data_IF_074714360080
#
_entry.id   IF_074714360080
#
_cell.length_a   1.000
_cell.length_b   1.000
_cell.length_c   1.000
_cell.angle_alpha   90.00
_cell.angle_beta   90.00
_cell.angle_gamma   90.00
#
_symmetry.space_group_name_H-M   'P 1'
#
loop_
_entity.id
_entity.type
_entity.pdbx_description
1 polymer ?
#
# COMPACT_ATOMS: atom_id res chain seq x y z
N UNK A 1 -7.27 29.81 13.10
CA UNK A 1 -7.03 28.33 13.33
C UNK A 1 -8.14 27.79 12.74
N UNK A 2 -8.70 28.12 12.23
CA UNK A 2 -9.39 27.50 11.15
C UNK A 2 -9.16 26.50 10.32
N UNK A 3 -7.76 26.34 9.51
CA UNK A 3 -8.02 25.89 8.20
C UNK A 3 -6.84 24.46 8.33
N UNK A 4 -6.35 24.27 9.67
CA UNK A 4 -6.04 22.88 9.92
C UNK A 4 -6.73 22.23 9.33
N UNK A 5 -8.11 21.86 10.48
CA UNK A 5 -8.76 20.96 9.93
C UNK A 5 -9.21 20.95 9.19
N UNK A 6 -9.93 21.77 7.99
CA UNK A 6 -10.02 21.74 6.53
C UNK A 6 -8.95 20.93 5.92
N UNK A 7 -7.84 21.13 5.95
CA UNK A 7 -6.90 20.39 5.00
C UNK A 7 -6.98 19.12 5.63
N UNK A 8 -6.95 18.83 6.86
CA UNK A 8 -6.75 17.17 7.45
C UNK A 8 -8.22 16.52 6.79
N UNK A 9 -9.32 17.15 6.71
CA UNK A 9 -10.57 16.89 6.08
C UNK A 9 -10.56 16.27 4.84
N UNK A 10 -9.26 16.38 3.91
CA UNK A 10 -9.54 16.05 2.46
C UNK A 10 -8.39 14.75 2.21
N UNK A 11 -7.83 14.71 3.32
CA UNK A 11 -6.67 13.53 3.60
C UNK A 11 -7.62 12.35 3.77
N UNK A 12 -8.16 11.50 3.00
CA UNK A 12 -8.33 10.00 2.85
C UNK A 12 -8.02 9.64 4.16
N UNK A 13 -9.45 9.30 4.80
CA UNK A 13 -9.45 8.77 6.37
C UNK A 13 -8.37 7.60 6.86
N UNK A 14 -8.31 6.70 6.11
CA UNK A 14 -7.14 6.01 5.98
C UNK A 14 -6.36 6.30 6.00
N UNK A 15 -5.75 7.00 4.92
CA UNK A 15 -3.91 7.87 4.84
C UNK A 15 -4.04 8.51 6.09
N UNK A 16 -4.61 9.30 6.73
CA UNK A 16 -4.19 10.32 8.25
C UNK A 16 -4.18 8.97 9.34
N UNK A 17 -4.87 7.78 9.59
CA UNK A 17 -4.50 7.09 10.50
C UNK A 17 -3.69 6.65 10.73
N UNK A 18 -3.14 5.90 9.06
CA UNK A 18 -1.88 5.39 8.47
C UNK A 18 -0.47 6.29 9.10
N UNK A 19 -0.41 7.29 8.90
CA UNK A 19 0.85 8.58 8.83
C UNK A 19 0.73 8.60 10.36
N UNK A 20 -0.18 8.97 11.07
CA UNK A 20 -0.28 8.87 12.53
C UNK A 20 0.61 7.90 13.11
N UNK A 21 -0.10 6.27 12.75
CA UNK A 21 0.49 5.35 12.98
C UNK A 21 2.24 5.39 12.88
N UNK A 22 2.80 6.02 11.76
CA UNK A 22 3.98 5.65 11.36
C UNK A 22 4.84 6.88 11.98
N UNK A 23 4.46 7.99 12.08
CA UNK A 23 4.70 8.72 13.36
C UNK A 23 4.80 8.24 14.80
N UNK A 24 3.88 7.67 15.05
CA UNK A 24 3.50 7.09 17.00
C UNK A 24 5.10 6.02 16.49
N UNK A 25 5.23 4.89 15.93
CA UNK A 25 6.23 4.21 15.49
C UNK A 25 7.75 4.12 15.67
N UNK A 26 7.78 5.84 14.52
CA UNK A 26 9.16 6.76 15.35
C UNK A 26 9.81 7.66 15.93
N UNK A 27 8.59 7.71 16.73
CA UNK A 27 8.65 8.45 18.18
C UNK A 27 9.12 6.93 19.47
N UNK A 28 8.49 6.37 19.33
CA UNK A 28 8.41 5.13 20.30
C UNK A 28 9.57 4.14 20.01
N UNK A 29 9.86 4.03 19.03
CA UNK A 29 10.36 2.61 19.14
C UNK A 29 11.79 2.57 18.51
N UNK A 30 12.73 3.83 19.24
CA UNK A 30 14.22 3.65 18.59
C UNK A 30 15.17 2.40 18.67
N UNK A 31 14.62 2.12 20.10
CA UNK A 31 15.15 -0.10 19.83
C UNK A 31 15.11 -0.70 19.76
N UNK A 32 13.40 -1.13 18.96
CA UNK A 32 13.15 -2.41 18.49
C UNK A 32 13.92 -2.56 17.05
N UNK A 33 13.78 -3.52 16.54
CA UNK A 33 13.89 -4.01 15.17
C UNK A 33 12.87 -3.69 14.29
N UNK A 34 12.08 -2.13 14.42
CA UNK A 34 11.30 -2.02 13.84
C UNK A 34 11.61 -1.56 11.94
N UNK A 35 10.61 -1.60 11.13
CA UNK A 35 10.45 -1.01 9.99
C UNK A 35 9.65 -0.59 9.25
N UNK A 36 9.32 0.39 8.41
CA UNK A 36 7.96 0.75 8.06
C UNK A 36 8.04 0.33 6.75
N UNK A 37 7.22 -0.40 5.88
CA UNK A 37 7.29 -0.58 4.35
C UNK A 37 6.00 0.30 3.89
N UNK A 38 6.06 1.08 3.23
CA UNK A 38 4.95 1.62 2.27
C UNK A 38 4.65 0.91 0.96
N UNK A 39 3.90 0.05 0.89
CA UNK A 39 3.50 -0.09 -0.54
C UNK A 39 2.60 0.92 -1.37
N UNK A 40 2.76 0.11 -2.55
CA UNK A 40 2.34 1.08 -4.02
C UNK A 40 0.53 -0.07 -3.49
N UNK A 41 -0.04 1.20 -5.03
CA UNK A 41 -1.48 0.08 -4.90
C UNK A 41 -1.33 -1.43 -5.37
N UNK A 42 -2.05 -2.23 -4.51
CA UNK A 42 -1.74 -3.86 -4.94
C UNK A 42 -2.53 -3.82 -6.00
N UNK A 43 -2.33 -4.93 -6.76
CA UNK A 43 -2.45 -5.54 -8.07
C UNK A 43 -2.81 -6.80 -7.99
N UNK A 44 -3.33 -7.38 -9.18
CA UNK A 44 -3.87 -9.19 -8.91
C UNK A 44 -2.04 -9.40 -9.14
N UNK A 45 -1.85 -10.96 -8.93
CA UNK A 45 -0.59 -11.79 -8.69
C UNK A 45 -0.18 -11.85 -9.91
N UNK A 46 1.50 -11.22 -9.88
CA UNK A 46 2.05 -11.24 -11.78
C UNK A 46 2.76 -12.97 -11.62
N UNK A 47 3.08 -13.96 -10.74
CA UNK A 47 3.21 -15.33 -11.13
C UNK A 47 2.77 -16.20 -10.27
N UNK A 48 2.91 -15.65 -8.91
CA UNK A 48 1.85 -16.82 -7.45
C UNK A 48 0.80 -16.14 -6.60
N UNK A 49 0.18 -17.01 -6.22
CA UNK A 49 -0.04 -18.25 -6.33
C UNK A 49 -0.23 -18.90 -7.93
N UNK A 50 -0.74 -18.18 -8.68
CA UNK A 50 -1.44 -18.26 -9.97
C UNK A 50 -1.67 -16.31 -10.75
N UNK A 51 -1.09 -16.44 -12.18
CA UNK A 51 -0.99 -14.99 -12.65
C UNK A 51 -2.72 -15.00 -12.58
N UNK A 52 -2.49 -13.56 -12.26
CA UNK A 52 -4.01 -12.80 -12.19
C UNK A 52 -4.85 -13.21 -10.79
N UNK A 53 -4.41 -14.02 -10.07
CA UNK A 53 -4.76 -14.41 -8.49
C UNK A 53 -5.02 -12.69 -8.08
N UNK A 54 -6.20 -12.72 -7.37
CA UNK A 54 -6.38 -12.08 -6.07
C UNK A 54 -7.39 -12.84 -5.14
N UNK A 55 -7.42 -12.06 -4.10
CA UNK A 55 -8.41 -12.37 -2.84
C UNK A 55 -9.67 -11.61 -2.55
N UNK A 56 -9.89 -10.04 -3.44
CA UNK A 56 -10.89 -9.94 -3.57
C UNK A 56 -10.80 -8.58 -4.30
N UNK A 57 -12.34 -8.22 -4.79
CA UNK A 57 -12.55 -7.23 -6.09
C UNK A 57 -12.60 -5.63 -5.61
N UNK A 58 -11.79 -5.53 -4.13
CA UNK A 58 -12.09 -4.26 -3.75
C UNK A 58 -11.12 -3.06 -4.42
N UNK A 59 -11.58 -1.89 -4.79
CA UNK A 59 -10.93 -0.59 -5.64
C UNK A 59 -10.49 -1.29 -6.61
N UNK A 60 -9.08 -1.25 -6.78
CA UNK A 60 -8.64 -1.03 -8.12
C UNK A 60 -8.72 -2.20 -8.74
N UNK A 61 -8.20 -3.68 -7.74
CA UNK A 61 -8.97 -4.94 -8.71
C UNK A 61 -10.54 -4.82 -9.19
N UNK A 62 -11.28 -4.14 -8.37
CA UNK A 62 -12.81 -4.44 -9.40
C UNK A 62 -12.69 -3.53 -10.43
N UNK A 63 -12.18 -2.23 -10.64
CA UNK A 63 -11.80 -1.14 -11.80
C UNK A 63 -11.08 -1.87 -12.84
N UNK A 64 -9.79 -3.08 -12.88
CA UNK A 64 -9.45 -3.66 -13.15
C UNK A 64 -10.39 -4.64 -14.46
N UNK A 65 -10.98 -5.45 -13.36
CA UNK A 65 -12.07 -6.77 -13.92
C UNK A 65 -13.37 -6.12 -15.15
N UNK A 66 -13.57 -5.21 -13.85
CA UNK A 66 -15.06 -4.83 -14.75
C UNK A 66 -14.59 -4.27 -16.39
N UNK A 67 -13.50 -2.76 -16.29
CA UNK A 67 -13.09 -2.55 -17.46
C UNK A 67 -13.01 -4.29 -18.39
N UNK A 68 -11.91 -5.12 -17.64
CA UNK A 68 -11.68 -6.38 -18.35
C UNK A 68 -12.86 -6.98 -19.38
N UNK A 69 -14.02 -6.76 -18.57
CA UNK A 69 -15.50 -7.84 -18.59
C UNK A 69 -15.98 -6.83 -19.87
N UNK A 70 -15.66 -5.10 -19.84
CA UNK A 70 -16.50 -4.08 -20.65
C UNK A 70 -17.66 -3.75 -19.99
N UNK A 71 -17.30 -3.84 -18.75
CA UNK A 71 -18.85 -3.41 -17.70
C UNK A 71 -18.33 -1.61 -17.35
N UNK A 72 -17.02 -1.42 -17.17
CA UNK A 72 -16.78 -0.37 -17.19
C UNK A 72 -16.29 0.18 -18.54
N UNK A 73 -16.83 1.39 -19.26
CA UNK A 73 -16.68 1.77 -20.34
C UNK A 73 -16.12 3.22 -20.30
N UNK A 74 -16.01 3.86 -19.24
CA UNK A 74 -15.61 5.26 -19.28
C UNK A 74 -15.01 5.22 -17.75
N UNK A 75 -14.19 5.69 -17.25
CA UNK A 75 -13.93 6.48 -15.74
C UNK A 75 -12.99 7.75 -15.79
N UNK A 76 -13.52 8.34 -14.72
CA UNK A 76 -12.85 10.05 -14.80
C UNK A 76 -11.25 9.71 -14.07
N UNK A 77 -10.62 9.98 -14.85
CA UNK A 77 -9.27 10.20 -13.92
C UNK A 77 -8.80 11.36 -14.59
N UNK A 78 -7.63 12.09 -14.22
CA UNK A 78 -6.71 12.89 -14.96
C UNK A 78 -5.60 11.91 -15.50
N UNK A 79 -5.15 12.12 -16.57
CA UNK A 79 -3.73 11.35 -17.17
C UNK A 79 -2.77 11.95 -16.79
N UNK A 80 -2.46 12.94 -16.20
CA UNK A 80 -1.01 13.29 -16.10
C UNK A 80 -0.75 12.51 -14.40
N UNK A 81 -1.26 12.05 -13.89
CA UNK A 81 -1.12 11.29 -12.85
C UNK A 81 -0.64 10.11 -12.80
N UNK A 82 0.72 9.48 -12.77
CA UNK A 82 1.27 8.43 -12.83
C UNK A 82 0.54 7.94 -11.24
N UNK A 83 0.09 6.42 -11.67
CA UNK A 83 -0.44 5.31 -11.15
C UNK A 83 0.62 4.31 -10.54
N UNK A 84 0.84 4.55 -9.69
CA UNK A 84 2.36 3.41 -8.50
C UNK A 84 1.52 2.24 -8.22
N UNK A 85 2.22 0.70 -8.77
CA UNK A 85 1.33 0.17 -8.79
C UNK A 85 2.24 -1.13 -8.29
N UNK A 86 2.49 -2.33 -7.75
CA UNK A 86 2.68 -3.67 -7.38
C UNK A 86 2.22 -4.98 -7.06
N UNK A 87 2.26 -5.89 -8.39
CA UNK A 87 1.77 -7.12 -7.99
C UNK A 87 1.86 -7.36 -6.50
N UNK A 88 0.62 -7.94 -6.13
CA UNK A 88 0.93 -8.78 -4.98
C UNK A 88 1.86 -9.84 -4.24
N UNK A 89 2.16 -10.54 -5.28
CA UNK A 89 3.14 -11.30 -5.09
C UNK A 89 4.67 -10.85 -4.69
N UNK A 90 4.87 -9.40 -5.34
CA UNK A 90 6.44 -8.68 -5.23
C UNK A 90 5.95 -8.16 -4.11
N UNK A 91 4.60 -7.63 -3.76
CA UNK A 91 4.84 -6.95 -2.60
C UNK A 91 5.06 -7.66 -1.05
N UNK A 92 4.63 -9.12 -1.21
CA UNK A 92 4.35 -9.98 0.01
C UNK A 92 6.22 -10.31 -0.02
N UNK A 93 6.36 -10.58 -0.95
CA UNK A 93 7.82 -11.24 -0.78
C UNK A 93 8.97 -10.54 -0.41
N UNK A 94 8.61 -8.91 -0.47
CA UNK A 94 9.22 -7.78 -0.77
C UNK A 94 8.74 -7.88 1.14
N UNK A 95 8.20 -7.64 1.72
CA UNK A 95 7.49 -7.82 3.12
C UNK A 95 8.62 -8.71 4.01
N UNK A 96 8.31 -10.24 3.16
CA UNK A 96 9.08 -11.27 4.21
C UNK A 96 10.73 -10.90 4.15
N UNK A 97 11.30 -10.01 2.76
CA UNK A 97 12.67 -10.15 2.72
C UNK A 97 12.95 -8.86 4.18
N UNK A 98 12.43 -8.14 3.66
CA UNK A 98 12.35 -6.47 5.18
C UNK A 98 12.11 -6.87 6.34
N UNK A 99 11.19 -8.09 7.13
CA UNK A 99 10.99 -8.97 7.86
C UNK A 99 12.29 -9.54 8.04
N UNK A 100 12.47 -10.57 7.58
CA UNK A 100 14.17 -11.33 7.39
C UNK A 100 15.34 -10.15 7.58
N UNK A 101 15.46 -9.57 6.95
CA UNK A 101 16.49 -8.19 7.24
C UNK A 101 16.79 -7.88 8.40
N UNK A 102 15.48 -6.99 8.58
CA UNK A 102 15.41 -6.64 10.04
C UNK A 102 16.02 -7.39 11.33
N UNK A 103 15.16 -8.58 11.30
CA UNK A 103 15.52 -9.46 12.32
C UNK A 103 16.53 -10.14 12.69
N UNK A 104 17.20 -10.56 11.05
CA UNK A 104 18.93 -10.42 11.40
C UNK A 104 20.35 -9.93 11.70
N UNK A 105 19.40 -8.66 11.39
CA UNK A 105 20.62 -7.37 11.81
C UNK A 105 20.88 -6.70 12.98
N UNK A 106 19.77 -7.81 14.03
CA UNK A 106 20.22 -7.60 15.49
C UNK A 106 20.91 -8.61 16.46
N UNK A 107 22.25 -9.33 15.33
CA UNK A 107 22.86 -10.11 16.09
C UNK A 107 24.49 -9.65 16.12
N UNK A 108 24.72 -8.45 16.53
CA UNK A 108 26.01 -7.91 16.95
C UNK A 108 25.66 -7.03 18.33
N UNK A 109 25.24 -7.87 19.22
CA UNK A 109 25.90 -7.35 20.49
C UNK A 109 27.00 -8.32 21.04
#
# INVERSE_FOLDING_TARGET
MSNILATVLRIMQYTFTKRLAETLVAHEYPALPVCIARPSIVTPAWREPLPGWVDNLNGPTGILVAGAKGVIRTMLCNGDYHAEVIPVDMAINGLIVIGYKIGSSQRKR
#
